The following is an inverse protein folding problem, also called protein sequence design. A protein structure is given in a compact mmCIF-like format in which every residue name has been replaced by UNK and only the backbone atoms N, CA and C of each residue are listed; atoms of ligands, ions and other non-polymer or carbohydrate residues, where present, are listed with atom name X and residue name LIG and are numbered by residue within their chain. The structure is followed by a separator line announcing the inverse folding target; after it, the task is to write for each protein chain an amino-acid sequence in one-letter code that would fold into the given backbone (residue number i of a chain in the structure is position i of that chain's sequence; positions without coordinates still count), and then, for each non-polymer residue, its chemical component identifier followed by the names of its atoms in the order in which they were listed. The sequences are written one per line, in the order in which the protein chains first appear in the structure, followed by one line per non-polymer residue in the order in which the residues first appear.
data_IF_816437145780
#
_entry.id   IF_816437145780
#
_cell.length_a   1.000
_cell.length_b   1.000
_cell.length_c   1.000
_cell.angle_alpha   90.00
_cell.angle_beta   90.00
_cell.angle_gamma   90.00
#
_symmetry.space_group_name_H-M   'P 1'
#
loop_
_entity.id
_entity.type
_entity.pdbx_description
1 polymer ?
#
# COMPACT_ATOMS: atom_id res chain seq x y z
N UNK A 1 -44.89 58.20 2.73
CA UNK A 1 -44.41 57.99 1.03
C UNK A 1 -43.06 57.36 1.36
N UNK A 2 -42.46 55.95 0.88
CA UNK A 2 -41.75 55.41 0.38
C UNK A 2 -40.19 55.82 1.03
N UNK A 3 -39.40 54.87 1.65
CA UNK A 3 -39.41 53.73 1.80
C UNK A 3 -37.59 53.26 2.46
N UNK A 4 -37.96 52.44 3.15
CA UNK A 4 -37.06 51.32 3.57
C UNK A 4 -36.62 50.51 3.02
N UNK A 5 -35.19 50.94 2.13
CA UNK A 5 -34.37 49.86 1.83
C UNK A 5 -33.31 49.53 2.31
N UNK A 6 -32.54 49.18 3.08
CA UNK A 6 -30.91 48.56 3.54
C UNK A 6 -30.73 47.51 3.97
N UNK A 7 -31.88 46.67 4.22
CA UNK A 7 -31.91 45.68 5.01
C UNK A 7 -31.39 44.04 4.09
N UNK A 8 -31.73 44.20 2.99
CA UNK A 8 -31.55 42.79 2.59
C UNK A 8 -30.45 42.55 2.05
N UNK A 9 -29.55 43.03 1.81
CA UNK A 9 -28.06 42.98 1.11
C UNK A 9 -27.18 41.80 2.10
N UNK A 10 -27.70 42.14 2.90
CA UNK A 10 -26.88 41.76 4.36
C UNK A 10 -26.76 40.07 4.92
N UNK A 11 -27.96 40.15 4.58
CA UNK A 11 -28.44 38.09 5.39
C UNK A 11 -27.75 37.41 4.35
N UNK A 12 -28.26 37.74 2.45
CA UNK A 12 -27.78 36.69 1.58
C UNK A 12 -26.28 36.12 1.74
N UNK A 13 -25.39 37.04 1.92
CA UNK A 13 -23.86 36.94 2.15
C UNK A 13 -23.38 35.90 2.92
N UNK A 14 -24.04 36.16 4.50
CA UNK A 14 -23.46 35.35 5.37
C UNK A 14 -23.87 33.98 5.59
N UNK A 15 -25.18 33.54 4.87
CA UNK A 15 -26.19 32.29 4.40
C UNK A 15 -25.16 31.55 3.72
N UNK A 16 -24.62 32.14 2.74
CA UNK A 16 -23.67 31.73 1.31
C UNK A 16 -22.31 31.69 1.90
N UNK A 17 -21.42 32.50 3.10
CA UNK A 17 -20.60 32.00 3.17
C UNK A 17 -20.29 30.75 4.56
N UNK A 18 -21.58 30.35 5.13
CA UNK A 18 -21.71 29.24 6.34
C UNK A 18 -21.84 28.27 5.10
N UNK A 19 -22.63 27.73 4.41
CA UNK A 19 -22.68 26.93 3.14
C UNK A 19 -21.19 26.76 2.17
N UNK A 20 -20.59 27.56 1.55
CA UNK A 20 -19.48 27.71 1.32
C UNK A 20 -18.82 26.80 2.20
N UNK A 21 -18.16 27.30 3.60
CA UNK A 21 -17.35 26.45 4.39
C UNK A 21 -17.74 25.46 4.74
N UNK A 22 -18.71 24.93 4.81
CA UNK A 22 -19.66 23.42 5.04
C UNK A 22 -19.17 22.29 4.15
N UNK A 23 -19.39 23.25 2.58
CA UNK A 23 -18.59 21.80 1.78
C UNK A 23 -17.27 22.19 1.72
N UNK A 24 -16.46 22.68 1.87
CA UNK A 24 -14.94 23.20 1.78
C UNK A 24 -14.80 21.73 2.80
N UNK A 25 -15.37 22.22 4.08
CA UNK A 25 -15.20 20.94 5.15
C UNK A 25 -15.27 19.44 4.22
N UNK A 26 -16.05 19.27 4.30
CA UNK A 26 -16.81 17.56 3.33
C UNK A 26 -15.84 17.64 2.15
N UNK A 27 -14.93 18.82 1.31
CA UNK A 27 -14.50 17.92 0.29
C UNK A 27 -12.81 17.64 0.41
N UNK A 28 -12.22 18.48 2.25
CA UNK A 28 -11.11 17.96 2.86
C UNK A 28 -11.52 16.51 3.10
N UNK A 29 -12.47 16.57 4.02
CA UNK A 29 -12.36 15.14 4.40
C UNK A 29 -12.33 14.29 3.27
N UNK A 30 -12.74 14.06 1.98
CA UNK A 30 -12.61 13.06 0.84
C UNK A 30 -11.06 12.89 0.44
N UNK A 31 -10.30 14.11 0.39
CA UNK A 31 -8.77 14.15 0.19
C UNK A 31 -8.03 13.69 1.47
N UNK A 32 -8.51 13.32 2.45
CA UNK A 32 -7.64 12.84 3.47
C UNK A 32 -7.85 11.05 3.00
N UNK A 33 -8.86 10.60 3.06
CA UNK A 33 -9.46 9.34 2.71
C UNK A 33 -8.46 8.75 1.42
N UNK A 34 -8.10 9.72 0.81
CA UNK A 34 -7.37 8.95 -0.74
C UNK A 34 -5.76 9.36 -0.13
N UNK A 35 -5.30 9.73 1.05
CA UNK A 35 -3.76 9.46 1.34
C UNK A 35 -3.61 8.14 2.01
N UNK A 36 -4.06 7.85 2.63
CA UNK A 36 -4.34 5.87 2.62
C UNK A 36 -3.31 4.90 1.69
N UNK A 37 -3.62 5.21 0.35
CA UNK A 37 -2.81 4.08 -0.47
C UNK A 37 -1.68 5.09 -0.61
N UNK A 38 -0.47 4.28 0.45
CA UNK A 38 0.65 4.71 -0.21
C UNK A 38 0.77 4.15 -1.56
N UNK A 39 1.86 5.40 -2.39
CA UNK A 39 1.91 4.97 -3.67
C UNK A 39 2.20 4.36 -4.12
N UNK A 40 1.47 3.18 -4.79
CA UNK A 40 1.81 2.04 -5.48
C UNK A 40 3.13 1.57 -6.55
N UNK A 41 3.48 2.45 -6.77
CA UNK A 41 4.97 2.70 -7.55
C UNK A 41 5.94 2.43 -6.48
N UNK A 42 5.83 3.70 -5.94
CA UNK A 42 7.57 4.00 -4.66
C UNK A 42 7.15 2.43 -3.52
N UNK A 43 5.92 2.17 -3.72
CA UNK A 43 6.40 0.93 -2.37
C UNK A 43 6.54 -0.64 -3.04
N UNK A 44 5.85 -0.34 -4.40
CA UNK A 44 6.32 -1.89 -5.10
C UNK A 44 7.64 -1.97 -5.15
N UNK A 45 8.00 -0.86 -6.02
CA UNK A 45 9.53 -0.45 -6.15
C UNK A 45 10.59 -0.45 -4.98
N UNK A 46 10.17 -0.45 -3.77
CA UNK A 46 10.65 -0.80 -2.64
C UNK A 46 10.98 -2.02 -1.92
N UNK A 47 9.67 -2.63 -1.98
CA UNK A 47 9.40 -3.98 -1.68
C UNK A 47 10.05 -5.11 -2.71
N UNK A 48 10.06 -4.91 -3.67
CA UNK A 48 10.93 -5.52 -5.12
C UNK A 48 12.77 -4.87 -4.63
N UNK A 49 13.17 -4.44 -4.23
CA UNK A 49 14.61 -3.99 -3.98
C UNK A 49 14.74 -4.77 -2.34
N UNK A 50 13.32 -4.70 -1.28
CA UNK A 50 13.63 -5.17 0.12
C UNK A 50 14.09 -6.80 -0.10
N UNK A 51 13.10 -7.47 -0.89
CA UNK A 51 12.61 -8.76 -1.43
C UNK A 51 13.83 -9.47 -2.48
N UNK A 52 14.50 -8.87 -3.06
CA UNK A 52 15.31 -8.62 -3.65
C UNK A 52 16.65 -9.00 -2.99
N UNK A 53 16.94 -7.80 -2.31
CA UNK A 53 18.31 -8.51 -1.17
C UNK A 53 18.00 -9.01 -0.64
N UNK A 54 17.18 -9.72 0.33
CA UNK A 54 17.10 -10.61 1.63
C UNK A 54 16.87 -11.76 1.02
N UNK A 55 16.49 -12.42 -0.88
CA UNK A 55 16.18 -13.81 -0.84
C UNK A 55 16.64 -14.64 -0.78
N UNK A 56 18.26 -14.75 -0.37
CA UNK A 56 19.23 -15.23 -0.35
C UNK A 56 19.19 -16.05 1.14
N UNK A 57 18.84 -14.94 1.86
CA UNK A 57 19.34 -15.20 3.00
C UNK A 57 17.67 -16.26 3.87
N UNK A 58 16.25 -15.45 3.43
CA UNK A 58 15.54 -16.04 3.63
C UNK A 58 15.13 -17.37 2.89
N UNK A 59 15.85 -17.49 1.44
CA UNK A 59 15.59 -19.30 1.27
C UNK A 59 17.09 -20.23 2.47
N UNK A 60 17.89 -19.63 2.49
CA UNK A 60 18.54 -20.00 3.11
C UNK A 60 17.73 -20.69 4.95
N UNK A 61 17.04 -19.65 5.41
CA UNK A 61 16.68 -20.08 6.86
C UNK A 61 15.61 -21.16 6.17
N UNK A 62 14.79 -20.74 5.25
CA UNK A 62 13.76 -21.88 4.80
C UNK A 62 13.80 -23.54 4.76
N UNK A 63 15.42 -23.90 4.01
CA UNK A 63 16.02 -24.94 4.14
C UNK A 63 16.10 -25.40 5.34
N UNK A 64 17.10 -24.49 6.49
CA UNK A 64 17.49 -24.72 7.39
C UNK A 64 16.62 -25.44 8.24
N UNK A 65 15.43 -24.54 8.42
CA UNK A 65 14.45 -25.39 9.22
C UNK A 65 12.82 -26.09 8.50
N UNK A 66 13.75 -27.09 7.29
CA UNK A 66 12.88 -27.89 6.65
C UNK A 66 11.52 -27.02 6.46
N UNK A 67 10.96 -25.98 5.57
CA UNK A 67 9.75 -25.32 5.98
C UNK A 67 9.65 -25.18 4.54
N UNK A 68 10.24 -26.23 3.35
CA UNK A 68 10.20 -25.69 2.50
C UNK A 68 8.43 -25.85 1.35
N UNK A 69 7.97 -26.91 2.00
CA UNK A 69 6.43 -27.17 1.66
C UNK A 69 5.76 -25.90 2.03
N UNK A 70 5.55 -25.20 3.38
CA UNK A 70 4.72 -24.11 3.69
C UNK A 70 5.69 -22.78 3.18
N UNK A 71 6.90 -23.44 1.84
CA UNK A 71 7.11 -21.24 1.67
C UNK A 71 7.41 -21.69 0.26
N UNK A 72 6.68 -22.11 -0.63
CA UNK A 72 6.56 -22.17 -2.16
C UNK A 72 6.84 -20.75 -2.58
N UNK A 73 6.31 -19.98 -2.50
CA UNK A 73 6.81 -18.39 -2.60
C UNK A 73 8.03 -18.14 -2.67
N UNK A 74 8.40 -17.98 -1.67
CA UNK A 74 9.92 -18.41 -1.17
C UNK A 74 11.04 -19.08 -2.31
N UNK A 75 10.90 -20.05 -2.57
CA UNK A 75 11.49 -20.90 -3.49
C UNK A 75 11.32 -20.33 -4.59
N UNK A 76 9.96 -20.18 -5.18
CA UNK A 76 9.95 -19.34 -6.88
C UNK A 76 11.08 -17.98 -6.72
N UNK A 77 10.78 -17.25 -6.01
CA UNK A 77 11.28 -16.09 -6.01
C UNK A 77 12.78 -16.00 -5.60
N UNK A 78 13.41 -17.00 -5.27
CA UNK A 78 14.99 -17.77 -5.32
C UNK A 78 15.22 -17.69 -6.42
N UNK A 79 14.31 -18.91 -7.20
CA UNK A 79 14.58 -19.30 -8.42
C UNK A 79 14.48 -18.12 -9.24
N UNK A 80 13.73 -17.19 -9.68
CA UNK A 80 13.93 -16.10 -10.13
C UNK A 80 14.74 -14.70 -10.31
N UNK A 81 15.15 -14.99 -8.71
CA UNK A 81 16.31 -14.03 -7.95
C UNK A 81 17.53 -14.65 -9.34
N UNK A 82 18.03 -16.01 -8.69
CA UNK A 82 19.22 -16.76 -9.57
C UNK A 82 19.05 -16.49 -11.07
N UNK A 83 18.09 -16.01 -11.49
CA UNK A 83 17.64 -15.88 -13.48
C UNK A 83 18.27 -13.86 -13.14
N UNK A 84 18.36 -13.24 -12.29
CA UNK A 84 18.30 -11.70 -12.65
C UNK A 84 16.81 -11.09 -12.48
N UNK A 85 15.75 -11.56 -12.45
CA UNK A 85 14.39 -11.32 -13.26
C UNK A 85 13.26 -11.43 -11.70
N UNK A 86 14.17 -11.41 -10.23
CA UNK A 86 12.93 -11.63 -9.24
C UNK A 86 12.46 -10.09 -9.12
N UNK A 87 13.77 -9.11 -9.21
CA UNK A 87 12.95 -7.37 -9.07
C UNK A 87 12.01 -7.02 -9.32
N UNK A 88 12.26 -7.12 -11.16
CA UNK A 88 11.39 -6.99 -12.18
C UNK A 88 10.30 -7.54 -12.43
N UNK A 89 9.97 -8.88 -11.82
CA UNK A 89 8.89 -9.30 -11.83
C UNK A 89 7.72 -9.48 -10.65
N UNK A 90 9.04 -9.47 -9.42
CA UNK A 90 7.95 -8.78 -8.24
C UNK A 90 7.53 -7.71 -8.27
N UNK A 91 8.31 -6.22 -8.66
CA UNK A 91 7.69 -5.07 -8.74
C UNK A 91 5.93 -5.53 -9.83
N UNK A 92 6.26 -6.41 -11.08
CA UNK A 92 4.84 -6.73 -12.29
C UNK A 92 4.11 -7.08 -11.37
N UNK A 93 4.56 -7.90 -10.31
CA UNK A 93 3.35 -9.19 -9.27
C UNK A 93 2.73 -7.82 -8.86
N UNK A 94 3.70 -7.31 -7.82
CA UNK A 94 2.78 -6.22 -7.12
C UNK A 94 1.87 -5.30 -7.62
N UNK A 95 1.86 -4.35 -8.27
CA UNK A 95 1.24 -3.99 -9.00
C UNK A 95 0.05 -3.98 -9.78
N UNK A 96 0.06 -5.51 -9.95
CA UNK A 96 -1.03 -6.57 -10.40
C UNK A 96 -1.80 -6.86 -9.23
N UNK A 97 -1.50 -7.18 -8.22
CA UNK A 97 -2.32 -7.54 -7.29
C UNK A 97 -2.22 -6.39 -5.66
N UNK A 98 -2.27 -5.07 -6.44
CA UNK A 98 -1.79 -4.17 -5.27
C UNK A 98 -3.57 -4.30 -4.70
N UNK A 99 -4.51 -4.07 -5.55
CA UNK A 99 -5.70 -3.77 -4.51
C UNK A 99 -6.02 -5.16 -3.63
N UNK A 100 -5.94 -5.90 -3.53
CA UNK A 100 -5.78 -7.22 -2.97
C UNK A 100 -4.65 -7.08 -1.95
N UNK A 101 -3.78 -6.78 -2.23
CA UNK A 101 -2.29 -7.62 -1.47
C UNK A 101 -1.71 -6.32 -0.73
N UNK A 102 -2.24 -5.16 -0.74
CA UNK A 102 -1.30 -3.70 -0.06
C UNK A 102 -0.72 -4.25 1.04
N UNK A 103 -1.55 -4.77 1.87
CA UNK A 103 -0.67 -4.78 3.44
C UNK A 103 0.62 -5.89 3.06
N UNK A 104 0.59 -6.84 2.97
CA UNK A 104 2.01 -7.09 2.86
C UNK A 104 2.52 -6.84 1.78
N UNK A 105 2.95 -6.13 0.42
CA UNK A 105 3.56 -5.36 -0.13
C UNK A 105 4.06 -3.62 0.57
N UNK A 106 3.20 -3.21 1.79
CA UNK A 106 3.87 -2.34 2.49
C UNK A 106 4.32 -2.85 3.65
N UNK A 107 4.26 -4.33 4.00
CA UNK A 107 5.05 -4.55 4.94
C UNK A 107 6.36 -5.42 4.26
N UNK A 108 6.55 -5.53 2.97
CA UNK A 108 7.93 -6.07 2.87
C UNK A 108 8.34 -4.50 2.34
N UNK A 109 7.94 -3.58 1.88
CA UNK A 109 8.62 -2.11 1.54
C UNK A 109 9.44 -1.76 3.00
N UNK A 110 8.80 -2.00 4.51
CA UNK A 110 9.16 -1.54 5.36
C UNK A 110 10.43 -2.67 5.89
N UNK A 111 10.35 -4.23 5.60
CA UNK A 111 11.37 -4.95 6.36
C UNK A 111 12.97 -4.88 5.80
N UNK A 112 13.52 -5.09 6.89
CA UNK A 112 14.79 -4.70 6.96
C UNK A 112 16.12 -6.37 6.88
N UNK A 113 14.94 -7.21 7.47
CA UNK A 113 15.72 -8.64 7.38
C UNK A 113 14.49 -9.92 6.93
N UNK A 114 15.42 -11.50 6.63
CA UNK A 114 14.39 -12.08 6.46
C UNK A 114 13.63 -12.53 6.88
N UNK A 115 13.81 -12.60 8.59
CA UNK A 115 12.90 -13.25 9.14
C UNK A 115 11.33 -11.84 9.29
N UNK A 116 12.02 -10.11 8.67
CA UNK A 116 10.70 -8.97 8.70
C UNK A 116 9.90 -9.92 7.69
N UNK A 117 10.61 -10.07 6.17
CA UNK A 117 9.63 -10.60 5.57
C UNK A 117 8.84 -11.95 5.93
N UNK A 118 9.33 -12.91 6.44
CA UNK A 118 8.51 -14.05 6.63
C UNK A 118 7.48 -13.91 7.83
N UNK A 119 7.76 -12.95 8.94
CA UNK A 119 6.50 -12.03 9.65
C UNK A 119 5.65 -11.41 8.62
N UNK A 120 5.70 -10.58 7.64
CA UNK A 120 4.61 -10.69 6.45
C UNK A 120 4.08 -11.24 6.21
N UNK A 121 3.73 -12.54 6.34
CA UNK A 121 3.43 -13.45 5.58
C UNK A 121 2.18 -14.16 6.71
N UNK A 122 2.39 -13.57 8.00
CA UNK A 122 1.68 -14.15 9.05
C UNK A 122 0.12 -13.37 8.67
N UNK A 123 -1.14 -14.12 9.07
CA UNK A 123 -2.42 -13.81 9.15
C UNK A 123 -2.83 -12.83 9.27
N UNK A 124 -2.36 -11.54 9.74
CA UNK A 124 -2.80 -10.55 10.41
C UNK A 124 -1.99 -9.65 8.97
N UNK A 125 -1.04 -9.88 8.39
CA UNK A 125 -0.34 -8.74 7.45
C UNK A 125 -0.98 -9.22 6.15
N UNK A 126 -1.18 -10.94 6.01
CA UNK A 126 -1.53 -11.66 4.89
C UNK A 126 -2.79 -12.54 4.57
N UNK A 127 -4.10 -11.42 4.79
CA UNK A 127 -5.57 -12.50 5.30
C UNK A 127 -5.83 -12.66 4.01
N UNK A 128 -5.31 -12.38 2.88
CA UNK A 128 -5.70 -12.59 1.95
C UNK A 128 -5.08 -13.71 0.99
N UNK A 129 -4.44 -14.20 1.67
CA UNK A 129 -3.45 -15.87 1.47
C UNK A 129 -2.47 -15.73 0.28
N UNK A 130 -1.69 -14.40 0.47
CA UNK A 130 -0.81 -13.50 -0.83
C UNK A 130 -0.10 -14.72 -0.99
N UNK A 131 0.23 -15.15 -2.30
CA UNK A 131 1.65 -15.93 -2.98
C UNK A 131 2.20 -15.42 -4.09
N UNK A 132 3.44 -15.33 -4.35
CA UNK A 132 4.30 -14.97 -5.19
C UNK A 132 3.83 -15.54 -6.62
N UNK A 133 3.42 -14.99 -7.92
CA UNK A 133 3.06 -15.61 -8.84
C UNK A 133 3.86 -14.70 -9.74
N UNK A 134 4.85 -14.74 -10.92
CA UNK A 134 5.77 -13.79 -11.62
C UNK A 134 4.90 -13.73 -12.91
#
# INVERSE_FOLDING_TARGET
MVLVRQGAMVWEVEMLRGLIMGVSLWLLAWSALAQTHGDPSFTCQRAAAKVDSLIEDWHAMVLEFHAEAQNPSVLQMWAEHRKGRLKTNFQKHCKREWNTHQAIFTCFSGSVSEMGLALCRQADTNPNGWQYKP
#
